data_IF_264544031245
#
_entry.id   IF_264544031245
#
_cell.length_a   1.000
_cell.length_b   1.000
_cell.length_c   1.000
_cell.angle_alpha   90.00
_cell.angle_beta   90.00
_cell.angle_gamma   90.00
#
_symmetry.space_group_name_H-M   'P 1'
#
loop_
_entity.id
_entity.type
_entity.pdbx_description
1 polymer ?
2 polymer ?
3 polymer ?
4 water ?
#
loop_
_entity_poly.entity_id
_entity_poly.type
_entity_poly.pdbx_seq_one_letter_code
_entity_poly.pdbx_strand_id
2 'polydeoxyribonucleotide' '(DA)(DC)(DC)(DT)(DG)(DC)(DG)(DC)(DA)(DC)(DC)(DA)(DT)' ?
3 'polydeoxyribonucleotide' '(DA)(DT)(DG)(DG)(DT)(DG)(DC)(DG)(DC)(DA)(DG)(DG)(DT)' ?
#
# COMPACT_ATOMS: atom_id res chain seq x y z
N UNK A 3 -4.46 1.49 14.63
CA UNK A 3 -4.19 0.08 14.90
C UNK A 3 -2.70 -0.25 14.80
N UNK A 4 -2.21 -1.10 15.70
CA UNK A 4 -0.80 -1.51 15.62
C UNK A 4 -0.48 -2.33 14.38
N UNK A 5 -1.48 -2.91 13.73
CA UNK A 5 -1.26 -3.79 12.60
C UNK A 5 -1.26 -3.07 11.26
N UNK A 6 -1.42 -1.75 11.24
CA UNK A 6 -1.67 -1.06 9.97
C UNK A 6 -0.49 -1.19 9.01
N UNK A 7 0.73 -1.02 9.51
CA UNK A 7 1.88 -1.18 8.62
C UNK A 7 1.85 -2.55 7.96
N UNK A 8 1.55 -3.59 8.73
CA UNK A 8 1.52 -4.93 8.18
C UNK A 8 0.35 -5.09 7.21
N UNK A 9 -0.79 -4.48 7.52
CA UNK A 9 -1.91 -4.50 6.59
C UNK A 9 -1.51 -3.96 5.22
N UNK A 10 -0.80 -2.83 5.20
CA UNK A 10 -0.43 -2.22 3.92
C UNK A 10 0.65 -3.03 3.22
N UNK A 11 1.67 -3.46 3.95
CA UNK A 11 2.72 -4.24 3.31
C UNK A 11 2.19 -5.56 2.77
N UNK A 12 1.29 -6.22 3.52
CA UNK A 12 0.68 -7.45 3.02
C UNK A 12 -0.17 -7.19 1.79
N UNK A 13 -0.86 -6.05 1.75
CA UNK A 13 -1.66 -5.70 0.58
C UNK A 13 -0.77 -5.50 -0.64
N UNK A 14 0.34 -4.78 -0.48
CA UNK A 14 1.27 -4.60 -1.60
C UNK A 14 1.77 -5.95 -2.09
N UNK A 15 2.20 -6.80 -1.16
CA UNK A 15 2.64 -8.15 -1.52
C UNK A 15 1.55 -8.91 -2.27
N UNK A 16 0.30 -8.82 -1.79
CA UNK A 16 -0.79 -9.56 -2.42
C UNK A 16 -1.10 -9.05 -3.81
N UNK A 17 -1.00 -7.74 -4.02
CA UNK A 17 -1.25 -7.23 -5.36
C UNK A 17 -0.13 -7.64 -6.32
N UNK A 18 1.12 -7.60 -5.86
CA UNK A 18 2.21 -8.14 -6.66
C UNK A 18 1.97 -9.61 -6.97
N UNK A 19 1.52 -10.36 -5.97
CA UNK A 19 1.32 -11.80 -6.15
C UNK A 19 0.32 -12.10 -7.26
N UNK A 20 -0.72 -11.27 -7.41
CA UNK A 20 -1.67 -11.45 -8.50
C UNK A 20 -1.36 -10.54 -9.69
N UNK A 21 -0.14 -10.01 -9.77
CA UNK A 21 0.36 -9.29 -10.94
C UNK A 21 -0.50 -8.08 -11.28
N UNK A 22 -0.95 -7.37 -10.25
CA UNK A 22 -1.72 -6.14 -10.40
C UNK A 22 -0.89 -4.99 -9.86
N UNK A 23 -1.04 -3.82 -10.47
CA UNK A 23 -0.22 -2.70 -10.05
C UNK A 23 -0.61 -2.26 -8.65
N UNK A 24 0.32 -2.14 -7.72
CA UNK A 24 -0.05 -1.66 -6.37
C UNK A 24 -0.10 -0.14 -6.36
N UNK A 25 -1.19 0.39 -6.92
CA UNK A 25 -1.41 1.83 -6.89
C UNK A 25 -2.26 2.21 -5.69
N UNK A 26 -2.44 3.52 -5.49
CA UNK A 26 -3.12 3.98 -4.29
C UNK A 26 -4.54 3.44 -4.26
N UNK A 27 -5.21 3.44 -5.41
CA UNK A 27 -6.62 3.03 -5.44
C UNK A 27 -6.77 1.57 -5.00
N UNK A 28 -5.94 0.68 -5.56
CA UNK A 28 -6.05 -0.74 -5.20
C UNK A 28 -5.62 -1.01 -3.77
N UNK A 29 -4.58 -0.32 -3.28
CA UNK A 29 -4.18 -0.49 -1.89
C UNK A 29 -5.31 -0.09 -0.94
N UNK A 30 -5.88 1.09 -1.16
CA UNK A 30 -6.98 1.53 -0.30
C UNK A 30 -8.18 0.61 -0.41
N UNK A 31 -8.50 0.17 -1.63
CA UNK A 31 -9.63 -0.73 -1.82
C UNK A 31 -9.43 -2.03 -1.05
N UNK A 32 -8.23 -2.60 -1.10
CA UNK A 32 -8.00 -3.89 -0.47
C UNK A 32 -7.96 -3.77 1.04
N UNK A 33 -7.34 -2.70 1.56
CA UNK A 33 -7.32 -2.52 3.00
C UNK A 33 -8.75 -2.33 3.53
N UNK A 34 -9.58 -1.58 2.81
CA UNK A 34 -10.97 -1.39 3.26
C UNK A 34 -11.71 -2.71 3.33
N UNK A 35 -11.62 -3.50 2.30
CA UNK A 35 -12.36 -4.74 2.25
C UNK A 35 -11.84 -5.79 3.20
N UNK A 36 -10.55 -5.86 3.34
CA UNK A 36 -9.97 -6.83 4.25
C UNK A 36 -10.22 -6.48 5.71
N UNK A 37 -10.06 -5.20 6.08
CA UNK A 37 -9.95 -4.84 7.49
C UNK A 37 -10.92 -3.78 7.98
N UNK A 38 -11.50 -2.96 7.11
CA UNK A 38 -12.43 -1.96 7.56
C UNK A 38 -12.15 -0.49 7.25
N UNK A 39 -10.90 -0.03 7.41
CA UNK A 39 -10.66 1.42 7.40
C UNK A 39 -10.98 2.08 6.07
N UNK A 40 -11.41 3.34 6.15
CA UNK A 40 -11.75 4.13 4.98
C UNK A 40 -10.48 4.55 4.24
N UNK A 41 -10.60 4.82 2.93
CA UNK A 41 -9.41 5.20 2.15
C UNK A 41 -8.65 6.39 2.71
N UNK A 42 -9.34 7.37 3.31
CA UNK A 42 -8.63 8.50 3.91
C UNK A 42 -7.63 8.04 4.96
N UNK A 43 -8.02 7.09 5.81
CA UNK A 43 -7.11 6.60 6.83
C UNK A 43 -5.94 5.85 6.20
N UNK A 44 -6.21 5.02 5.19
CA UNK A 44 -5.12 4.28 4.55
C UNK A 44 -4.16 5.21 3.83
N UNK A 45 -4.69 6.26 3.18
CA UNK A 45 -3.80 7.26 2.59
C UNK A 45 -2.86 7.85 3.64
N UNK A 46 -3.38 8.19 4.82
CA UNK A 46 -2.55 8.79 5.85
C UNK A 46 -1.51 7.81 6.38
N UNK A 47 -1.90 6.55 6.57
CA UNK A 47 -0.96 5.55 7.06
C UNK A 47 0.11 5.26 6.02
N UNK A 48 -0.28 5.20 4.75
CA UNK A 48 0.68 4.98 3.68
C UNK A 48 1.70 6.11 3.62
N UNK A 49 1.25 7.34 3.82
CA UNK A 49 2.18 8.47 3.83
C UNK A 49 3.21 8.32 4.94
N UNK A 50 2.77 7.88 6.13
CA UNK A 50 3.72 7.62 7.21
C UNK A 50 4.74 6.58 6.79
N UNK A 51 4.29 5.50 6.15
CA UNK A 51 5.22 4.47 5.67
C UNK A 51 6.20 5.01 4.64
N UNK A 52 5.78 5.98 3.82
CA UNK A 52 6.69 6.54 2.83
C UNK A 52 7.75 7.39 3.51
N UNK A 53 7.33 8.19 4.50
CA UNK A 53 8.29 9.02 5.23
C UNK A 53 9.26 8.18 6.03
N UNK A 54 8.84 6.99 6.47
CA UNK A 54 9.71 6.05 7.16
C UNK A 54 10.52 5.19 6.20
N UNK A 55 10.31 5.34 4.89
CA UNK A 55 11.01 4.57 3.87
C UNK A 55 10.74 3.07 3.99
N UNK A 56 9.61 2.71 4.61
CA UNK A 56 9.13 1.33 4.57
C UNK A 56 8.42 1.00 3.26
N UNK A 57 7.84 2.01 2.62
CA UNK A 57 7.24 1.91 1.29
C UNK A 57 7.92 2.94 0.40
N UNK A 58 8.21 2.56 -0.84
CA UNK A 58 8.79 3.46 -1.83
C UNK A 58 7.74 3.79 -2.88
N UNK A 59 7.53 5.08 -3.13
CA UNK A 59 6.64 5.54 -4.20
C UNK A 59 7.47 5.79 -5.45
N UNK A 60 7.17 5.08 -6.54
CA UNK A 60 7.96 5.14 -7.76
C UNK A 60 7.04 5.32 -8.95
N UNK A 61 7.59 5.88 -10.02
CA UNK A 61 6.91 5.90 -11.30
C UNK A 61 7.47 4.79 -12.16
N UNK A 62 6.59 3.96 -12.71
CA UNK A 62 7.05 2.80 -13.48
C UNK A 62 6.07 2.57 -14.62
N UNK A 63 6.59 2.55 -15.86
CA UNK A 63 5.77 2.33 -17.05
C UNK A 63 4.58 3.28 -17.09
N UNK A 64 4.81 4.54 -16.73
CA UNK A 64 3.84 5.58 -16.96
C UNK A 64 2.89 5.88 -15.83
N UNK A 65 2.95 5.12 -14.73
CA UNK A 65 2.07 5.36 -13.59
C UNK A 65 2.84 5.14 -12.30
N UNK A 66 2.26 5.63 -11.21
CA UNK A 66 2.82 5.48 -9.87
C UNK A 66 2.49 4.10 -9.31
N UNK A 67 3.49 3.46 -8.69
CA UNK A 67 3.32 2.21 -7.95
C UNK A 67 3.96 2.38 -6.58
N UNK A 68 3.52 1.56 -5.62
CA UNK A 68 4.11 1.54 -4.29
C UNK A 68 4.83 0.23 -4.04
N UNK A 69 6.08 0.31 -3.57
CA UNK A 69 6.94 -0.86 -3.39
C UNK A 69 7.17 -1.15 -1.91
N UNK A 70 7.15 -2.43 -1.56
CA UNK A 70 7.53 -2.87 -0.22
C UNK A 70 9.04 -2.78 -0.12
N UNK A 71 9.54 -1.85 0.70
CA UNK A 71 10.99 -1.60 0.72
C UNK A 71 11.76 -2.82 1.21
N UNK A 72 11.12 -3.70 1.98
CA UNK A 72 11.79 -4.89 2.49
C UNK A 72 12.09 -5.91 1.39
N UNK A 73 11.44 -5.80 0.24
CA UNK A 73 11.57 -6.82 -0.80
C UNK A 73 12.74 -6.57 -1.75
#
# INVERSE_FOLDING_TARGET
SASPHYQEWILDTIDSLRSRKARPDLERICRMVRRRHGPEPERTRAELEKLIQQRAVLRVSYKGSISYRNAARVQPPRRG
#
